data_IF_478535450358
#
_entry.id   IF_478535450358
#
_cell.length_a   1.000
_cell.length_b   1.000
_cell.length_c   1.000
_cell.angle_alpha   90.00
_cell.angle_beta   90.00
_cell.angle_gamma   90.00
#
_symmetry.space_group_name_H-M   'P 1'
#
loop_
_entity.id
_entity.type
_entity.pdbx_description
1 polymer ?
#
# COMPACT_ATOMS: atom_id res chain seq x y z
N UNK A 1 -19.36 16.76 -12.71
CA UNK A 1 -18.38 16.82 -11.65
C UNK A 1 -18.35 17.20 -10.63
N UNK A 2 -17.64 16.51 -10.04
CA UNK A 2 -17.54 16.75 -8.28
C UNK A 2 -16.11 17.18 -8.38
N UNK A 3 -15.96 17.47 -6.99
CA UNK A 3 -14.91 18.56 -6.60
C UNK A 3 -13.48 17.56 -7.07
N UNK A 4 -13.43 16.54 -6.74
CA UNK A 4 -12.41 15.64 -6.79
C UNK A 4 -12.21 15.50 -8.63
N UNK A 5 -13.30 15.72 -9.54
CA UNK A 5 -13.02 15.36 -10.72
C UNK A 5 -12.09 16.90 -11.45
N UNK A 6 -13.18 18.00 -10.58
CA UNK A 6 -12.37 19.19 -10.54
C UNK A 6 -11.04 19.53 -10.65
N UNK A 7 -10.68 19.14 -9.61
CA UNK A 7 -9.00 18.73 -9.14
C UNK A 7 -7.74 18.17 -10.02
N UNK A 8 -8.52 17.09 -10.68
CA UNK A 8 -7.90 16.20 -11.38
C UNK A 8 -7.52 17.00 -13.10
N UNK A 9 -8.20 18.01 -12.89
CA UNK A 9 -8.27 19.01 -14.47
C UNK A 9 -6.85 19.76 -14.20
N UNK A 10 -6.87 19.87 -12.90
CA UNK A 10 -5.78 21.60 -12.81
C UNK A 10 -4.76 20.94 -12.19
N UNK A 11 -4.42 19.55 -11.68
CA UNK A 11 -3.18 19.04 -10.97
C UNK A 11 -3.28 17.89 -11.21
N UNK A 12 -2.26 16.89 -10.71
CA UNK A 12 -1.86 15.61 -10.37
C UNK A 12 -2.30 15.06 -8.86
N UNK A 13 -3.34 14.57 -9.31
CA UNK A 13 -4.04 13.18 -7.41
C UNK A 13 -3.22 12.68 -7.50
N UNK A 14 -2.60 12.32 -5.85
CA UNK A 14 -2.18 11.14 -5.71
C UNK A 14 -2.51 11.20 -4.51
N UNK A 15 -2.93 9.99 -3.57
CA UNK A 15 -3.44 9.09 -2.69
C UNK A 15 -2.60 8.74 -1.92
N UNK A 16 -2.59 9.27 -0.42
CA UNK A 16 -1.42 8.76 0.41
C UNK A 16 -1.98 7.70 1.22
N UNK A 17 -2.31 6.36 1.06
CA UNK A 17 -2.43 5.17 1.18
C UNK A 17 -1.78 4.28 1.20
N UNK A 18 -1.59 3.09 1.98
CA UNK A 18 -1.51 1.69 1.64
C UNK A 18 -2.51 0.91 1.34
N UNK A 19 -3.65 1.33 1.21
CA UNK A 19 -4.86 0.54 1.19
C UNK A 19 -5.01 0.70 -0.48
N UNK A 20 -4.90 -0.45 -1.07
CA UNK A 20 -5.07 -0.97 -2.62
C UNK A 20 -6.44 -0.62 -2.83
N UNK A 21 -7.95 -1.28 -2.13
CA UNK A 21 -9.52 -0.49 -2.26
C UNK A 21 -9.36 1.14 -2.57
N UNK A 22 -8.71 1.86 -1.41
CA UNK A 22 -8.87 3.39 -2.25
C UNK A 22 -8.13 3.55 -3.07
N UNK A 23 -7.30 3.20 -3.19
CA UNK A 23 -6.49 3.38 -4.84
C UNK A 23 -7.72 3.10 -5.95
N UNK A 24 -7.86 1.70 -5.78
CA UNK A 24 -8.53 1.31 -7.11
C UNK A 24 -9.99 2.30 -7.04
N UNK A 25 -10.68 2.58 -5.66
CA UNK A 25 -12.16 3.45 -6.24
C UNK A 25 -11.50 5.01 -6.37
N UNK A 26 -10.62 5.79 -5.90
CA UNK A 26 -10.29 6.92 -6.63
C UNK A 26 -9.40 6.94 -7.62
N UNK A 27 -8.61 5.97 -8.05
CA UNK A 27 -7.99 6.07 -9.36
C UNK A 27 -7.26 7.54 -9.71
N UNK A 28 -6.28 7.25 -8.40
CA UNK A 28 -5.11 8.48 -8.76
C UNK A 28 -4.53 8.36 -9.73
N UNK A 29 -3.05 9.35 -10.14
CA UNK A 29 -2.71 9.25 -10.64
C UNK A 29 -1.11 8.46 -10.09
N UNK A 30 -0.70 8.64 -9.13
CA UNK A 30 -0.03 7.96 -8.26
C UNK A 30 -0.30 7.95 -6.60
N UNK A 31 0.34 7.14 -5.90
CA UNK A 31 0.06 6.51 -4.81
C UNK A 31 1.57 6.81 -3.91
N UNK A 32 1.34 7.35 -2.83
CA UNK A 32 2.33 7.68 -2.18
C UNK A 32 2.17 6.46 -0.52
N UNK A 33 3.15 5.84 -0.11
CA UNK A 33 3.44 5.32 1.43
C UNK A 33 4.64 5.95 1.98
N UNK A 34 4.17 5.41 3.37
CA UNK A 34 5.25 5.87 4.19
C UNK A 34 5.25 5.09 5.58
N UNK A 35 6.23 4.60 6.37
CA UNK A 35 5.90 3.42 7.68
C UNK A 35 4.83 3.26 8.32
N UNK A 36 4.18 4.28 8.70
CA UNK A 36 2.99 4.00 9.59
C UNK A 36 1.55 3.78 8.18
N UNK A 37 1.72 3.97 7.25
CA UNK A 37 0.89 3.70 6.33
C UNK A 37 0.96 2.25 5.82
N UNK A 38 2.25 1.90 5.92
CA UNK A 38 2.26 0.10 5.59
C UNK A 38 2.24 -0.27 7.03
N UNK A 39 2.35 0.10 8.04
CA UNK A 39 2.12 -0.57 8.96
C UNK A 39 0.12 -0.84 9.62
N UNK A 40 0.09 0.14 9.46
CA UNK A 40 -1.99 0.34 9.64
C UNK A 40 -2.22 -1.00 8.21
N UNK A 41 -1.67 -0.78 6.98
CA UNK A 41 -2.46 -1.36 5.92
C UNK A 41 -1.49 -3.24 6.02
N UNK A 42 -0.96 -3.48 6.91
CA UNK A 42 -0.23 -4.99 7.33
C UNK A 42 -1.18 -5.38 8.28
N UNK A 43 -2.24 -4.35 9.46
CA UNK A 43 -3.37 -4.89 9.48
C UNK A 43 -4.91 -5.50 9.93
N UNK A 44 -4.60 -5.29 7.82
CA UNK A 44 -5.67 -5.27 7.48
C UNK A 44 -6.03 -7.08 7.16
N UNK A 45 -7.30 -7.72 7.38
CA UNK A 45 -7.01 -9.02 6.91
C UNK A 45 -6.99 -9.50 5.48
N UNK A 46 -7.67 -8.32 4.25
CA UNK A 46 -7.04 -8.64 3.25
C UNK A 46 -5.77 -8.81 2.79
N UNK A 47 -4.76 -8.24 3.52
CA UNK A 47 -3.45 -8.09 2.61
C UNK A 47 -2.74 -9.16 3.86
N UNK A 48 -3.34 -10.10 4.92
CA UNK A 48 -2.74 -11.10 5.46
C UNK A 48 -1.63 -12.15 4.27
N UNK A 49 -2.14 -12.61 3.22
CA UNK A 49 -1.59 -12.89 2.85
C UNK A 49 -0.53 -12.77 1.74
N UNK A 50 -0.21 -11.14 1.20
CA UNK A 50 1.01 -10.97 1.07
C UNK A 50 2.08 -10.97 1.89
N UNK A 51 2.00 -10.39 3.37
CA UNK A 51 2.47 -10.04 5.04
C UNK A 51 3.34 -11.63 4.93
N UNK A 52 2.18 -12.75 4.95
CA UNK A 52 2.56 -14.16 5.16
C UNK A 52 3.64 -14.20 3.79
N UNK A 53 3.50 -14.01 2.44
CA UNK A 53 4.07 -13.96 1.64
C UNK A 53 5.59 -13.48 1.82
N UNK A 54 6.00 -12.31 2.07
CA UNK A 54 6.93 -11.70 2.58
C UNK A 54 7.65 -11.98 3.57
N UNK A 55 7.41 -12.75 4.46
CA UNK A 55 8.17 -13.11 5.85
C UNK A 55 8.95 -14.62 5.23
N UNK A 56 7.57 -15.71 4.30
CA UNK A 56 8.14 -16.79 3.82
C UNK A 56 9.64 -16.76 2.82
N UNK A 57 8.86 -14.91 1.89
CA UNK A 57 10.36 -14.86 1.17
C UNK A 57 11.68 -14.19 2.24
N UNK A 58 11.61 -13.83 3.14
CA UNK A 58 12.58 -13.11 3.92
C UNK A 58 13.20 -14.93 4.54
N UNK A 59 12.71 -15.56 5.03
CA UNK A 59 12.89 -16.66 5.51
C UNK A 59 13.90 -17.58 4.66
N UNK A 60 13.32 -17.80 3.45
CA UNK A 60 14.05 -18.28 2.36
C UNK A 60 15.70 -17.33 1.84
N UNK A 61 15.94 -16.37 1.82
CA UNK A 61 16.64 -14.93 1.56
C UNK A 61 18.04 -15.68 2.65
N UNK A 62 18.06 -15.62 4.10
CA UNK A 62 18.55 -16.22 5.04
C UNK A 62 18.70 -17.36 5.84
N UNK A 63 19.95 -17.92 5.49
CA UNK A 63 19.78 -19.01 6.85
C UNK A 63 19.99 -19.19 8.44
N UNK A 64 20.02 -18.04 8.57
CA UNK A 64 20.08 -17.17 9.70
C UNK A 64 19.27 -16.68 10.56
N UNK A 65 19.14 -17.92 11.59
CA UNK A 65 17.33 -17.38 12.16
C UNK A 65 17.61 -15.86 12.93
N UNK A 66 18.82 -15.32 13.43
CA UNK A 66 18.77 -14.46 13.79
C UNK A 66 18.66 -13.19 13.04
N UNK A 67 18.72 -13.04 11.89
CA UNK A 67 18.21 -12.77 10.79
C UNK A 67 17.09 -12.25 9.56
N UNK A 68 16.19 -13.06 10.23
CA UNK A 68 14.86 -14.02 9.72
C UNK A 68 14.07 -13.15 10.91
#
# INVERSE_FOLDING_TARGET
MNQLEALKAMTVVVADTGDIEAIRQYQPQDATTNPSLVLAASALPQYAPLIDNAIAYGKKQSDDRAQQ
#
